data_IF_009705279720
#
_entry.id   IF_009705279720
#
_cell.length_a   1.000
_cell.length_b   1.000
_cell.length_c   1.000
_cell.angle_alpha   90.00
_cell.angle_beta   90.00
_cell.angle_gamma   90.00
#
_symmetry.space_group_name_H-M   'P 1'
#
loop_
_entity.id
_entity.type
_entity.pdbx_description
1 polymer ?
#
# COMPACT_ATOMS: atom_id res chain seq x y z
N UNK A 1 8.11 11.52 -6.95
CA UNK A 1 8.04 10.13 -6.83
C UNK A 1 7.00 9.32 -7.67
N UNK A 2 5.64 10.00 -7.75
CA UNK A 2 5.26 9.32 -8.54
C UNK A 2 4.61 10.18 -9.38
N UNK A 3 3.88 9.80 -10.90
CA UNK A 3 3.14 10.55 -11.75
C UNK A 3 2.20 9.62 -12.90
N UNK A 4 1.34 9.89 -12.62
CA UNK A 4 0.12 9.21 -13.48
C UNK A 4 -0.19 10.56 -14.64
N UNK A 5 -0.67 10.25 -15.94
CA UNK A 5 -0.86 10.95 -16.45
C UNK A 5 -1.98 10.55 -17.74
N UNK A 6 -2.91 11.32 -17.89
CA UNK A 6 -4.00 10.79 -18.64
C UNK A 6 -4.39 9.06 -19.07
N UNK A 7 -4.41 8.33 -17.76
CA UNK A 7 -5.11 7.29 -17.42
C UNK A 7 -6.52 7.01 -17.66
N UNK A 8 -6.39 5.49 -17.99
CA UNK A 8 -7.65 5.65 -18.53
C UNK A 8 -7.60 3.30 -18.09
N UNK A 9 -8.80 3.09 -17.29
CA UNK A 9 -8.52 1.44 -17.60
C UNK A 9 -10.12 1.30 -17.32
N UNK A 10 -10.46 -0.01 -18.18
CA UNK A 10 -11.89 -0.34 -18.30
C UNK A 10 -11.85 -2.13 -17.73
N UNK A 11 -13.19 -2.88 -17.49
CA UNK A 11 -13.54 -3.62 -17.46
C UNK A 11 -14.34 -4.08 -18.30
N UNK A 12 -14.62 -5.20 -19.11
CA UNK A 12 -15.54 -5.62 -20.10
C UNK A 12 -16.15 -4.84 -21.12
N UNK A 13 -15.14 -3.41 -21.71
CA UNK A 13 -15.36 -2.41 -22.51
C UNK A 13 -16.33 -1.60 -21.27
N UNK A 14 -16.31 -1.25 -20.05
CA UNK A 14 -16.68 -0.38 -19.09
C UNK A 14 -16.18 0.30 -18.53
N UNK A 15 -15.54 1.69 -19.23
CA UNK A 15 -14.61 2.72 -18.34
C UNK A 15 -15.04 2.47 -16.86
N UNK A 16 -13.80 2.04 -16.01
CA UNK A 16 -14.06 2.42 -14.31
C UNK A 16 -13.60 3.27 -14.03
N UNK A 17 -12.35 4.16 -14.78
CA UNK A 17 -11.40 5.04 -13.80
C UNK A 17 -10.56 5.36 -15.20
N UNK A 18 -10.73 6.70 -14.46
CA UNK A 18 -10.19 8.06 -15.20
C UNK A 18 -9.53 8.85 -14.64
N UNK A 19 -8.18 9.30 -14.90
CA UNK A 19 -7.15 10.31 -13.90
C UNK A 19 -6.39 11.15 -15.30
N UNK A 20 -6.86 12.62 -15.31
CA UNK A 20 -6.39 13.20 -16.18
C UNK A 20 -4.51 13.75 -15.65
N UNK A 21 -4.31 13.92 -14.68
CA UNK A 21 -3.02 14.13 -13.80
C UNK A 21 -3.19 14.29 -12.34
N UNK A 22 -2.00 13.44 -12.31
CA UNK A 22 -1.61 13.16 -10.63
C UNK A 22 -0.47 13.15 -9.88
N UNK A 23 0.00 13.78 -9.45
CA UNK A 23 2.09 13.77 -8.92
C UNK A 23 1.70 13.94 -7.86
N UNK A 24 2.69 12.94 -6.99
CA UNK A 24 2.98 13.20 -5.77
C UNK A 24 4.88 13.73 -5.51
N UNK A 25 5.19 14.33 -5.05
CA UNK A 25 6.84 14.28 -4.46
C UNK A 25 7.07 13.33 -3.19
N UNK A 26 8.46 13.03 -3.07
CA UNK A 26 9.07 12.23 -1.90
C UNK A 26 8.20 12.27 -0.51
N UNK A 27 8.13 11.70 -0.16
CA UNK A 27 7.82 11.91 1.59
C UNK A 27 5.90 12.83 1.18
N UNK A 28 5.58 12.84 0.50
CA UNK A 28 3.96 13.44 0.77
C UNK A 28 2.86 12.39 1.14
N UNK A 29 2.17 12.86 1.30
CA UNK A 29 0.81 12.36 2.63
C UNK A 29 -0.45 12.39 1.63
N UNK A 30 -0.81 11.56 1.05
CA UNK A 30 -2.21 11.78 0.06
C UNK A 30 -3.17 11.07 0.70
N UNK A 31 -4.70 11.57 0.81
CA UNK A 31 -5.79 10.64 0.71
C UNK A 31 -6.04 10.63 -0.98
N UNK A 32 -6.65 9.92 -1.35
CA UNK A 32 -7.73 9.43 -2.33
C UNK A 32 -8.84 9.33 -1.82
N UNK A 33 -9.92 10.40 -1.98
CA UNK A 33 -11.01 10.02 -1.58
C UNK A 33 -12.12 9.83 -3.26
N UNK A 34 -13.22 8.79 -2.22
CA UNK A 34 -14.09 9.06 -3.48
C UNK A 34 -15.29 7.70 -3.34
N UNK A 35 -16.49 8.12 -3.30
CA UNK A 35 -17.84 7.20 -3.24
C UNK A 35 -17.17 5.67 -3.35
N UNK A 36 -17.46 4.53 -3.04
CA UNK A 36 -17.83 2.97 -3.42
C UNK A 36 -18.02 2.86 -4.76
N UNK A 37 -17.27 2.19 -5.85
CA UNK A 37 -16.94 1.81 -7.01
C UNK A 37 -16.25 3.41 -7.23
N UNK A 38 -15.80 4.26 -7.30
CA UNK A 38 -15.42 5.40 -8.41
C UNK A 38 -13.67 4.91 -8.88
N UNK A 39 -13.26 3.74 -8.47
CA UNK A 39 -12.19 2.95 -8.88
C UNK A 39 -11.32 3.62 -8.31
N UNK A 40 -11.19 3.56 -6.73
CA UNK A 40 -9.93 3.75 -5.99
C UNK A 40 -9.02 2.41 -5.98
N UNK A 41 -9.62 1.42 -5.70
CA UNK A 41 -8.60 0.46 -5.45
C UNK A 41 -8.17 0.01 -7.13
N UNK A 42 -8.79 0.12 -7.99
CA UNK A 42 -8.14 0.25 -9.39
C UNK A 42 -6.89 0.83 -9.70
N UNK A 43 -7.19 2.11 -8.82
CA UNK A 43 -5.91 3.11 -9.03
C UNK A 43 -4.96 2.69 -8.11
N UNK A 44 -4.94 2.25 -7.40
CA UNK A 44 -4.29 1.89 -6.32
C UNK A 44 -3.44 0.39 -6.79
N UNK A 45 -3.97 -0.12 -7.33
CA UNK A 45 -3.24 -1.68 -8.27
C UNK A 45 -2.74 -0.86 -9.17
N UNK A 46 -3.29 -0.02 -10.28
CA UNK A 46 -2.41 0.33 -11.39
C UNK A 46 -1.29 1.44 -10.66
N UNK A 47 -1.26 1.93 -9.59
CA UNK A 47 0.39 2.22 -9.32
C UNK A 47 1.03 1.62 -8.45
N UNK A 48 0.64 0.30 -8.13
CA UNK A 48 1.12 -0.70 -7.18
C UNK A 48 1.54 -2.03 -9.15
N UNK A 49 1.57 -1.73 -10.32
CA UNK A 49 1.56 -2.47 -11.20
C UNK A 49 1.00 -3.84 -10.92
N UNK A 50 0.03 -3.84 -10.60
CA UNK A 50 -0.60 -5.07 -10.13
C UNK A 50 -1.72 -5.05 -11.30
N UNK A 51 -2.37 -3.93 -11.81
CA UNK A 51 -3.30 -3.53 -12.47
C UNK A 51 -2.35 -3.29 -14.33
N UNK A 52 -2.40 -3.22 -15.54
CA UNK A 52 -2.02 -2.47 -16.75
C UNK A 52 -3.22 -1.66 -16.76
N UNK A 53 -3.25 -0.54 -17.02
CA UNK A 53 -4.34 0.32 -17.49
C UNK A 53 -4.86 0.40 -18.85
N UNK A 54 -5.51 0.93 -19.53
CA UNK A 54 -6.07 0.84 -20.82
C UNK A 54 -5.17 1.50 -21.88
N UNK A 55 -4.64 2.76 -21.18
CA UNK A 55 -4.41 3.85 -21.73
C UNK A 55 -3.56 5.15 -20.67
N UNK A 56 -2.80 6.05 -20.92
CA UNK A 56 -1.65 6.93 -20.37
C UNK A 56 -0.54 6.03 -19.96
N UNK A 57 0.04 7.09 -18.63
CA UNK A 57 0.97 6.77 -18.16
C UNK A 57 1.74 6.50 -16.42
N UNK A 58 2.26 5.54 -16.31
CA UNK A 58 2.03 5.57 -15.27
C UNK A 58 3.51 5.60 -14.61
N UNK A 59 4.63 6.29 -14.03
CA UNK A 59 5.61 6.55 -12.66
C UNK A 59 5.79 6.56 -11.82
N UNK A 60 6.42 5.73 -11.49
CA UNK A 60 6.84 5.27 -9.75
C UNK A 60 8.42 5.94 -9.46
N UNK A 61 9.00 6.15 -8.63
CA UNK A 61 10.37 6.20 -8.64
C UNK A 61 11.07 6.70 -10.00
N UNK A 62 10.84 7.51 -10.73
CA UNK A 62 11.31 8.06 -12.33
C UNK A 62 10.88 6.64 -13.08
N UNK A 63 10.69 5.30 -12.58
CA UNK A 63 10.44 4.72 -13.78
C UNK A 63 9.10 4.38 -14.15
N UNK A 64 8.87 3.99 -15.56
CA UNK A 64 8.22 3.93 -16.02
C UNK A 64 7.74 2.51 -15.72
N UNK A 65 6.72 2.29 -14.89
CA UNK A 65 6.23 0.95 -14.43
C UNK A 65 5.78 0.04 -15.97
N UNK A 66 4.92 0.48 -16.45
CA UNK A 66 4.44 -0.08 -17.89
C UNK A 66 5.09 -0.06 -19.13
N UNK A 67 6.61 0.18 -18.83
CA UNK A 67 7.42 -0.09 -19.77
C UNK A 67 8.16 -1.35 -19.19
N UNK A 68 8.07 -2.13 -18.17
CA UNK A 68 8.49 -3.41 -17.42
C UNK A 68 7.84 -4.46 -17.76
N UNK A 69 8.79 -5.47 -18.76
CA UNK A 69 8.62 -7.13 -18.51
C UNK A 69 8.07 -7.09 -17.39
N UNK A 70 7.05 -8.11 -17.30
CA UNK A 70 6.52 -8.67 -16.16
C UNK A 70 7.55 -9.26 -14.57
N UNK A 71 8.56 -9.53 -14.79
CA UNK A 71 9.14 -10.33 -14.24
C UNK A 71 10.33 -8.72 -13.08
N UNK A 72 10.67 -7.92 -14.25
CA UNK A 72 10.94 -6.75 -13.68
C UNK A 72 10.15 -5.76 -12.97
N UNK A 73 9.08 -6.07 -13.33
CA UNK A 73 7.71 -5.42 -12.21
C UNK A 73 7.33 -5.58 -11.30
N UNK A 74 7.74 -7.09 -11.39
CA UNK A 74 7.35 -7.46 -10.10
C UNK A 74 8.01 -7.43 -9.23
N UNK A 75 9.90 -7.56 -9.32
CA UNK A 75 11.42 -7.25 -8.67
C UNK A 75 11.20 -5.87 -8.04
N UNK A 76 10.33 -4.79 -9.29
CA UNK A 76 10.36 -3.19 -8.94
C UNK A 76 9.05 -3.38 -7.82
N UNK A 77 8.38 -3.46 -7.90
CA UNK A 77 6.67 -3.40 -6.94
C UNK A 77 7.55 -3.83 -5.58
N UNK A 78 8.27 -5.41 -5.49
CA UNK A 78 8.53 -5.47 -4.28
C UNK A 78 10.03 -4.99 -3.80
N UNK A 79 10.69 -4.14 -4.44
CA UNK A 79 11.39 -3.11 -4.06
C UNK A 79 11.08 -1.82 -3.57
N UNK A 80 9.99 -1.07 -4.27
CA UNK A 80 9.66 0.28 -4.07
C UNK A 80 8.45 0.29 -3.51
N UNK A 81 7.57 -0.61 -3.71
CA UNK A 81 6.37 -0.57 -3.35
C UNK A 81 5.37 -1.04 -2.29
N UNK A 82 4.99 -0.93 -0.86
CA UNK A 82 4.59 -1.18 0.03
C UNK A 82 3.09 -1.48 0.05
N UNK A 83 2.41 -2.23 -0.14
CA UNK A 83 1.00 -2.08 -0.25
C UNK A 83 -0.01 -3.17 1.07
N UNK A 84 -0.63 -2.25 1.61
CA UNK A 84 -1.59 -2.72 2.72
C UNK A 84 -3.24 -2.70 2.05
N UNK A 85 -3.52 -4.10 1.82
CA UNK A 85 -4.95 -4.04 1.03
C UNK A 85 -6.06 -4.18 2.19
N UNK A 86 -7.15 -3.87 2.22
CA UNK A 86 -8.55 -3.80 2.54
C UNK A 86 -8.09 -5.70 3.23
N UNK A 87 -8.57 -6.32 2.47
CA UNK A 87 -8.56 -7.79 2.76
C UNK A 87 -6.43 -7.93 3.15
N UNK A 88 -6.23 -8.24 4.33
CA UNK A 88 -4.73 -8.69 4.24
C UNK A 88 -4.19 -9.31 3.79
N UNK A 89 -4.51 -10.97 3.79
CA UNK A 89 -3.86 -11.48 2.51
C UNK A 89 -2.60 -12.29 3.15
N UNK A 90 -2.47 -12.65 4.60
CA UNK A 90 -1.37 -12.54 5.19
C UNK A 90 -1.66 -14.46 5.00
N UNK A 91 -0.58 -15.15 5.02
CA UNK A 91 -0.17 -16.49 4.39
C UNK A 91 -0.26 -17.31 5.88
N UNK A 92 -1.74 -17.51 5.82
CA UNK A 92 -1.68 -18.94 7.27
C UNK A 92 -0.70 -19.49 7.57
N UNK A 93 -0.30 -20.64 6.51
CA UNK A 93 0.61 -21.52 7.11
C UNK A 93 1.98 -21.05 7.25
N UNK A 94 2.22 -19.99 7.19
CA UNK A 94 3.53 -19.01 7.41
C UNK A 94 3.06 -18.70 8.81
N UNK A 95 4.44 -18.31 9.70
CA UNK A 95 4.43 -16.92 10.77
C UNK A 95 4.59 -15.94 10.57
N UNK A 96 4.35 -14.94 11.27
CA UNK A 96 4.16 -13.84 11.22
C UNK A 96 6.10 -12.92 11.09
N UNK A 97 6.69 -13.96 11.38
CA UNK A 97 8.14 -13.72 10.70
C UNK A 97 8.37 -14.15 9.38
N UNK A 98 7.97 -14.97 8.92
CA UNK A 98 7.93 -15.67 7.46
C UNK A 98 7.19 -15.36 6.50
N UNK A 99 6.10 -14.46 6.84
CA UNK A 99 5.41 -14.02 6.02
C UNK A 99 6.20 -12.12 5.36
N UNK A 100 7.17 -11.96 6.67
CA UNK A 100 7.80 -10.80 6.51
C UNK A 100 9.26 -10.65 5.55
N UNK A 101 9.60 -12.14 5.54
CA UNK A 101 10.66 -12.95 4.48
C UNK A 101 10.57 -13.21 3.57
N UNK A 102 8.98 -14.04 3.55
CA UNK A 102 8.71 -14.03 2.27
C UNK A 102 8.30 -12.79 1.16
N UNK A 103 8.23 -12.05 1.83
CA UNK A 103 8.09 -10.76 1.47
C UNK A 103 9.59 -9.87 1.02
N UNK A 104 10.36 -10.18 1.24
CA UNK A 104 12.02 -9.53 1.23
C UNK A 104 12.27 -10.68 0.31
N UNK A 105 12.32 -11.91 0.04
CA UNK A 105 12.57 -13.20 -1.12
C UNK A 105 11.77 -12.56 -2.39
N UNK A 106 10.48 -12.10 -2.68
CA UNK A 106 9.67 -12.22 -3.57
C UNK A 106 10.28 -11.21 -4.09
N UNK A 107 10.79 -9.52 -3.33
CA UNK A 107 11.52 -8.70 -3.79
C UNK A 107 12.85 -8.78 -4.51
N UNK A 108 13.30 -10.15 -4.43
CA UNK A 108 14.86 -10.27 -4.88
C UNK A 108 15.91 -10.04 -4.06
N UNK A 109 15.83 -9.79 -3.02
CA UNK A 109 16.26 -9.67 -1.55
C UNK A 109 16.88 -10.90 -0.41
N UNK A 110 18.19 -10.49 -0.08
CA UNK A 110 18.12 -11.78 0.60
C UNK A 110 17.18 -11.27 2.05
N UNK A 111 17.11 -12.88 2.41
CA UNK A 111 16.08 -12.92 3.89
C UNK A 111 16.94 -11.86 5.11
N UNK A 112 16.47 -11.10 5.36
CA UNK A 112 17.12 -10.48 6.37
C UNK A 112 16.31 -10.73 8.07
N UNK A 113 15.93 -11.68 8.61
CA UNK A 113 15.69 -11.96 9.93
C UNK A 113 15.55 -10.76 10.81
N UNK A 114 16.72 -10.30 11.02
CA UNK A 114 17.34 -9.27 11.93
C UNK A 114 16.14 -8.20 11.88
N UNK A 115 16.49 -7.59 10.41
CA UNK A 115 15.32 -6.30 9.72
C UNK A 115 13.65 -6.46 10.23
N UNK A 116 13.38 -7.89 9.83
CA UNK A 116 11.88 -8.03 9.60
C UNK A 116 11.52 -8.17 11.54
N UNK A 117 12.55 -8.83 12.28
CA UNK A 117 11.77 -8.48 13.90
C UNK A 117 12.27 -7.20 14.27
N UNK A 118 13.58 -5.87 13.73
CA UNK A 118 13.28 -4.91 14.09
C UNK A 118 11.77 -3.95 13.64
N UNK A 119 11.11 -4.03 12.42
CA UNK A 119 9.93 -4.19 11.76
C UNK A 119 9.04 -4.05 13.15
N UNK A 120 8.65 -5.44 13.17
CA UNK A 120 7.60 -6.15 14.68
C UNK A 120 7.86 -5.76 15.67
N UNK A 121 9.07 -5.10 16.00
CA UNK A 121 8.91 -4.66 17.66
C UNK A 121 8.56 -3.01 17.53
N UNK A 122 9.34 -2.26 16.38
CA UNK A 122 8.28 -1.05 16.17
C UNK A 122 7.19 -0.81 16.07
N UNK A 123 6.20 -2.11 15.48
CA UNK A 123 4.55 -2.10 15.90
C UNK A 123 4.25 -2.63 16.90
N UNK A 124 4.61 -3.16 18.12
CA UNK A 124 4.04 -4.11 19.30
C UNK A 124 3.99 -4.94 19.02
N UNK A 125 4.98 -5.82 18.19
CA UNK A 125 4.94 -7.32 17.68
C UNK A 125 5.88 -8.18 17.94
N UNK A 126 6.26 -8.18 18.50
CA UNK A 126 8.09 -8.73 18.87
C UNK A 126 7.75 -9.78 19.30
N UNK A 127 6.72 -10.40 20.22
CA UNK A 127 6.40 -11.17 21.27
C UNK A 127 5.44 -12.26 19.93
N UNK A 128 5.10 -11.69 18.82
CA UNK A 128 4.40 -12.50 17.72
C UNK A 128 5.10 -13.22 16.79
N UNK A 129 6.57 -13.01 16.45
CA UNK A 129 7.19 -13.53 15.55
C UNK A 129 6.95 -14.33 14.69
N UNK A 130 7.08 -16.00 15.90
CA UNK A 130 6.49 -17.22 15.88
C UNK A 130 4.94 -17.66 15.80
N UNK A 131 4.11 -16.57 15.53
CA UNK A 131 2.90 -16.91 15.84
C UNK A 131 2.24 -16.71 14.54
N UNK A 132 1.01 -17.38 14.18
CA UNK A 132 0.34 -17.85 13.23
C UNK A 132 -0.59 -16.77 13.07
N UNK A 133 -1.08 -16.40 11.33
CA UNK A 133 -2.57 -15.10 11.35
C UNK A 133 -3.19 -15.58 12.00
N UNK A 134 -3.60 -16.54 12.20
CA UNK A 134 -4.75 -17.03 12.78
C UNK A 134 -5.02 -16.84 14.44
N UNK A 135 -3.99 -16.72 14.86
CA UNK A 135 -3.42 -16.56 16.39
C UNK A 135 -3.72 -14.95 16.70
N UNK A 136 -4.03 -14.08 15.76
CA UNK A 136 -3.73 -12.88 16.16
C UNK A 136 -4.97 -12.00 15.97
N UNK A 137 -5.13 -11.26 17.16
CA UNK A 137 -6.11 -10.44 17.14
C UNK A 137 -6.65 -9.75 15.52
N UNK A 138 -7.23 -9.28 15.20
CA UNK A 138 -7.56 -8.39 14.24
C UNK A 138 -6.50 -7.63 13.83
N UNK A 139 -6.51 -6.22 14.69
CA UNK A 139 -5.52 -4.95 15.01
C UNK A 139 -3.86 -5.75 14.75
N UNK A 140 -3.61 -6.87 15.14
CA UNK A 140 -2.34 -7.52 15.89
C UNK A 140 -2.35 -7.60 13.63
N UNK A 141 -3.23 -8.66 13.41
CA UNK A 141 -3.12 -8.75 12.17
C UNK A 141 -2.57 -7.77 10.61
N UNK A 142 -3.55 -6.81 11.39
CA UNK A 142 -3.62 -5.26 10.33
C UNK A 142 -1.96 -5.03 10.42
N UNK A 143 -1.42 -4.57 11.80
CA UNK A 143 -0.38 -4.20 12.04
C UNK A 143 1.17 -5.59 11.34
N UNK A 144 0.79 -6.72 11.43
CA UNK A 144 1.27 -7.73 10.64
C UNK A 144 1.55 -7.21 9.16
N UNK A 145 0.20 -6.80 8.63
CA UNK A 145 -0.05 -6.71 6.89
C UNK A 145 0.85 -5.31 6.59
N UNK A 146 0.77 -4.13 8.03
CA UNK A 146 1.94 -3.01 7.34
C UNK A 146 3.25 -3.06 7.40
N UNK A 147 4.02 -4.20 8.54
CA UNK A 147 5.20 -5.06 8.84
C UNK A 147 6.12 -4.70 7.42
N UNK A 148 4.51 -6.36 6.84
CA UNK A 148 5.18 -7.18 5.60
C UNK A 148 4.92 -5.77 4.53
N UNK A 149 4.74 -4.89 4.09
CA UNK A 149 4.54 -4.00 3.41
C UNK A 149 5.86 -3.01 3.36
N UNK A 150 6.15 -2.61 4.51
CA UNK A 150 7.67 -1.91 5.21
C UNK A 150 8.56 -2.20 5.17
N UNK A 151 8.74 -3.71 5.33
CA UNK A 151 10.28 -4.05 5.94
C UNK A 151 10.97 -4.30 4.33
N UNK A 152 10.44 -3.83 3.27
CA UNK A 152 11.70 -4.12 2.06
C UNK A 152 12.25 -2.00 2.03
N UNK A 153 11.65 -1.70 2.89
CA UNK A 153 11.82 0.05 2.98
C UNK A 153 11.20 0.67 1.25
N UNK A 154 9.89 0.50 1.27
CA UNK A 154 9.26 1.12 -0.05
C UNK A 154 9.57 2.30 0.39
N UNK A 155 9.80 2.77 -1.37
CA UNK A 155 9.24 4.75 -1.80
C UNK A 155 7.70 4.62 -1.22
N UNK A 156 7.19 3.92 -1.96
CA UNK A 156 5.30 4.44 -2.10
C UNK A 156 5.26 3.38 -1.16
N UNK A 157 4.05 3.72 -0.56
CA UNK A 157 3.14 3.12 0.81
C UNK A 157 2.28 3.34 0.25
N UNK A 158 1.35 2.41 -0.08
CA UNK A 158 -0.29 2.46 -0.73
C UNK A 158 -0.82 1.18 0.00
N UNK A 159 -2.30 2.27 0.54
CA UNK A 159 -2.88 1.53 1.72
C UNK A 159 -4.58 1.67 1.24
N UNK A 160 -5.36 0.55 1.11
CA UNK A 160 -6.22 0.13 0.42
C UNK A 160 -7.78 0.41 1.61
N UNK A 161 -8.12 1.18 1.71
CA UNK A 161 -9.61 1.34 2.98
C UNK A 161 -9.30 0.98 4.41
N UNK A 162 -7.99 1.33 5.09
CA UNK A 162 -7.37 0.93 6.05
C UNK A 162 -8.05 1.39 7.25
N UNK A 163 -9.16 1.99 7.34
CA UNK A 163 -9.82 2.76 8.54
C UNK A 163 -11.14 1.82 8.48
N UNK A 164 -11.66 1.29 7.16
CA UNK A 164 -12.85 0.19 7.18
C UNK A 164 -13.33 -0.01 8.38
N UNK A 165 -14.56 -0.14 8.84
CA UNK A 165 -15.54 -0.49 9.87
C UNK A 165 -14.31 -1.03 11.28
N UNK A 166 -13.88 0.28 11.52
CA UNK A 166 -12.95 0.67 12.83
C UNK A 166 -13.76 1.70 13.28
N UNK A 167 -13.72 1.61 14.69
CA UNK A 167 -13.92 3.01 15.67
C UNK A 167 -13.34 3.80 15.53
N UNK A 168 -13.59 5.31 16.20
CA UNK A 168 -12.79 6.55 15.76
C UNK A 168 -11.43 6.44 16.54
N UNK A 169 -11.10 5.77 17.22
CA UNK A 169 -10.44 5.56 18.40
C UNK A 169 -8.73 4.95 17.45
N UNK A 170 -9.70 3.59 16.70
CA UNK A 170 -8.75 2.58 16.48
C UNK A 170 -8.42 3.05 14.50
N UNK A 171 -9.48 3.86 14.31
CA UNK A 171 -9.07 5.00 13.05
C UNK A 171 -8.09 5.55 12.93
N UNK A 172 -7.88 6.20 14.02
CA UNK A 172 -6.42 7.74 14.39
C UNK A 172 -5.69 6.88 14.34
N UNK A 173 -5.57 5.60 15.31
CA UNK A 173 -4.25 4.47 15.36
C UNK A 173 -3.95 4.24 14.14
N UNK A 174 -4.90 3.48 13.12
CA UNK A 174 -3.81 2.74 12.31
C UNK A 174 -3.23 4.15 11.39
N UNK A 175 -3.89 5.14 10.84
CA UNK A 175 -3.45 6.34 10.51
C UNK A 175 -2.26 6.97 10.63
N UNK A 176 -1.93 7.15 12.37
CA UNK A 176 -0.60 7.19 12.95
C UNK A 176 -0.03 6.56 12.40
N UNK A 177 0.06 4.97 12.58
CA UNK A 177 1.07 3.95 12.20
C UNK A 177 1.13 3.85 10.83
N UNK A 178 0.71 4.24 9.89
CA UNK A 178 0.62 4.36 8.72
C UNK A 178 1.77 5.20 8.35
N UNK A 179 1.21 6.63 8.31
CA UNK A 179 1.69 7.73 8.74
C UNK A 179 3.55 7.66 9.64
N UNK A 180 3.50 7.06 10.74
CA UNK A 180 5.19 6.79 11.35
C UNK A 180 5.89 5.93 10.73
N UNK A 181 5.78 4.43 9.80
CA UNK A 181 6.07 3.59 9.31
C UNK A 181 6.29 4.58 7.93
N UNK A 182 5.72 5.19 7.26
CA UNK A 182 5.95 6.14 5.93
C UNK A 182 7.04 7.10 6.07
N UNK A 183 6.94 7.46 7.22
CA UNK A 183 8.53 8.54 7.63
C UNK A 183 9.61 7.62 7.83
N UNK A 184 9.29 6.76 8.93
CA UNK A 184 10.65 5.98 8.78
C UNK A 184 10.95 5.29 7.54
N UNK A 185 10.48 5.40 6.59
CA UNK A 185 10.88 4.53 5.28
C UNK A 185 11.18 6.20 4.56
N UNK A 186 11.08 7.10 4.75
CA UNK A 186 11.19 7.99 3.86
C UNK A 186 9.93 7.95 2.26
N UNK A 187 9.11 7.44 2.41
CA UNK A 187 7.91 6.79 1.48
C UNK A 187 7.11 7.51 1.72
N UNK A 188 6.58 7.99 0.29
CA UNK A 188 5.40 8.55 -0.03
C UNK A 188 3.57 7.72 0.03
N UNK A 189 3.23 8.26 0.99
CA UNK A 189 2.00 7.31 1.19
C UNK A 189 0.52 7.82 0.88
N UNK A 190 0.30 6.87 0.22
CA UNK A 190 -1.27 7.42 -0.11
C UNK A 190 -2.49 7.01 0.38
N UNK A 191 -3.26 6.78 0.59
CA UNK A 191 -4.04 6.46 1.49
C UNK A 191 -5.60 6.36 0.93
N UNK A 192 -6.12 5.23 -0.08
CA UNK A 192 -7.64 4.91 -0.71
C UNK A 192 -8.87 5.23 0.50
N UNK A 193 -9.52 6.17 0.66
CA UNK A 193 -10.34 5.73 1.83
C UNK A 193 -11.92 6.33 1.32
N UNK A 194 -12.90 6.49 1.48
CA UNK A 194 -14.19 7.24 1.49
C UNK A 194 -14.55 7.67 2.84
N UNK A 195 -13.72 7.67 4.25
CA UNK A 195 -13.47 7.99 5.48
C UNK A 195 -13.31 9.16 5.61
N UNK A 196 -14.09 10.11 5.61
CA UNK A 196 -13.96 11.83 5.78
C UNK A 196 -13.17 11.94 7.24
N UNK A 197 -13.30 11.28 8.49
CA UNK A 197 -12.89 11.34 9.75
C UNK A 197 -11.20 11.98 9.82
N UNK A 198 -10.61 11.12 8.72
CA UNK A 198 -8.92 11.25 8.59
C UNK A 198 -8.69 12.53 7.57
N UNK A 199 -9.66 13.18 7.09
CA UNK A 199 -9.30 14.08 6.14
C UNK A 199 -8.76 15.25 6.56
N UNK A 200 -8.85 15.95 7.73
CA UNK A 200 -7.95 17.19 8.62
C UNK A 200 -6.83 16.16 8.55
N UNK A 201 -6.61 15.06 8.63
CA UNK A 201 -5.43 14.66 9.49
C UNK A 201 -3.64 14.62 8.13
N UNK A 202 -4.48 14.86 7.27
CA UNK A 202 -3.52 14.31 6.00
C UNK A 202 -3.56 15.77 4.32
N UNK A 203 -2.29 16.19 5.12
CA UNK A 203 -2.12 17.84 4.47
C UNK A 203 -2.97 17.32 2.62
N UNK A 204 -2.73 16.57 2.23
CA UNK A 204 -3.03 16.31 0.58
C UNK A 204 -4.48 15.52 0.25
N UNK A 205 -4.96 15.83 -0.43
CA UNK A 205 -6.52 15.00 -1.51
C UNK A 205 -6.45 15.03 -2.87
N UNK A 206 -6.59 13.90 -3.26
CA UNK A 206 -7.40 13.54 -4.21
C UNK A 206 -8.59 13.07 -4.45
N UNK A 207 -9.41 14.02 -5.27
CA UNK A 207 -10.56 13.42 -4.95
C UNK A 207 -11.16 12.59 -6.34
N UNK A 208 -11.48 11.30 -6.49
CA UNK A 208 -11.37 10.38 -7.88
C UNK A 208 -13.03 10.28 -8.10
N UNK A 209 -13.28 10.92 -8.58
CA UNK A 209 -14.75 10.95 -9.47
C UNK A 209 -14.76 9.06 -9.89
N UNK A 210 -16.22 9.03 -9.82
CA UNK A 210 -16.89 8.23 -11.25
C UNK A 210 -16.58 8.61 -12.41
N UNK A 211 -15.90 7.02 -13.44
CA UNK A 211 -15.73 7.62 -14.64
C UNK A 211 -16.89 7.31 -15.77
#
# INVERSE_FOLDING_TARGET
MFAVSQLTHAYNGKTVLRVNDWRAGQGAQWLMLGPSGSGKTTLLHVLAGILRPASGQVRVAEQDVMALSPSALDRFRGKNIGIVLQRLHLIDSLTVLNNLLLAQYMAGKAQDAARAREVLASLDLADKANAHPHELSHGQAQRVAVARAVVNKPKLLLADEPTSNLDDARCLQVLDLLQAQAQRCGATLVIATHDQRIKSRVPNHYDLEPA
#
